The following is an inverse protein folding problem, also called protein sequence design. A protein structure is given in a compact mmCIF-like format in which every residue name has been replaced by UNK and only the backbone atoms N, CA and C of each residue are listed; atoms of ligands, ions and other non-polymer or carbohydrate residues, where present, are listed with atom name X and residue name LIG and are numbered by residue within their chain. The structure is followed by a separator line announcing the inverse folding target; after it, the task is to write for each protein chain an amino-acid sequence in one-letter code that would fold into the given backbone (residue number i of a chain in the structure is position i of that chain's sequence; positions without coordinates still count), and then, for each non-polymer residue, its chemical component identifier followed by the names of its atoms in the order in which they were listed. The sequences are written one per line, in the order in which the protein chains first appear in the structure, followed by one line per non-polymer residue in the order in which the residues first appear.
data_IF_899353844471
#
_entry.id   IF_899353844471
#
_cell.length_a   1.000
_cell.length_b   1.000
_cell.length_c   1.000
_cell.angle_alpha   90.00
_cell.angle_beta   90.00
_cell.angle_gamma   90.00
#
_symmetry.space_group_name_H-M   'P 1'
#
loop_
_entity.id
_entity.type
_entity.pdbx_description
1 polymer ?
#
# COMPACT_ATOMS: atom_id res chain seq x y z
N UNK A 1 24.29 -14.25 -22.11
CA UNK A 1 24.55 -14.32 -23.48
C UNK A 1 23.19 -14.83 -23.71
N UNK A 2 22.48 -13.72 -24.44
CA UNK A 2 21.04 -13.67 -24.55
C UNK A 2 20.78 -13.85 -25.89
N UNK A 3 19.70 -14.71 -26.09
CA UNK A 3 19.75 -15.29 -27.56
C UNK A 3 17.81 -15.04 -28.04
N UNK A 4 18.34 -13.48 -28.00
CA UNK A 4 17.13 -13.17 -28.26
C UNK A 4 16.39 -11.71 -29.61
N UNK A 5 17.54 -11.43 -30.56
CA UNK A 5 17.59 -10.32 -31.61
C UNK A 5 17.14 -11.19 -32.62
N UNK A 6 17.13 -12.21 -33.15
CA UNK A 6 17.09 -12.82 -34.82
C UNK A 6 15.85 -13.21 -35.10
N UNK A 7 14.66 -12.76 -34.97
CA UNK A 7 13.68 -12.94 -35.95
C UNK A 7 13.07 -11.96 -37.19
N UNK A 8 13.27 -11.86 -38.17
CA UNK A 8 13.10 -10.73 -39.17
C UNK A 8 11.12 -10.99 -39.48
N UNK A 9 10.93 -9.41 -39.38
CA UNK A 9 9.16 -9.22 -39.85
C UNK A 9 8.34 -9.86 -40.97
N UNK A 10 7.89 -10.49 -41.41
CA UNK A 10 7.22 -10.90 -42.55
C UNK A 10 6.23 -9.62 -42.81
N UNK A 11 6.70 -8.50 -44.32
CA UNK A 11 5.49 -9.04 -45.30
C UNK A 11 4.68 -8.51 -45.28
N UNK A 12 4.00 -7.28 -46.41
CA UNK A 12 3.41 -6.90 -46.69
C UNK A 12 2.27 -7.48 -47.32
N UNK A 13 0.84 -8.07 -47.38
CA UNK A 13 0.07 -8.67 -47.82
C UNK A 13 -1.02 -7.56 -47.96
N UNK A 14 -1.80 -7.76 -49.44
CA UNK A 14 -2.91 -7.24 -50.07
C UNK A 14 -4.00 -7.32 -49.52
N UNK A 15 -4.80 -5.78 -49.36
CA UNK A 15 -6.08 -6.11 -48.98
C UNK A 15 -7.25 -6.42 -50.03
N UNK A 16 -8.32 -6.97 -49.69
CA UNK A 16 -9.38 -7.16 -50.34
C UNK A 16 -10.47 -6.25 -49.87
N UNK A 17 -11.13 -5.62 -51.15
CA UNK A 17 -12.45 -5.10 -51.08
C UNK A 17 -13.36 -5.58 -50.88
N UNK A 18 -13.99 -4.93 -49.78
CA UNK A 18 -15.16 -5.15 -49.39
C UNK A 18 -16.32 -3.73 -49.60
N UNK A 19 -17.32 -3.80 -50.22
CA UNK A 19 -17.99 -2.47 -50.70
C UNK A 19 -18.92 -2.61 -49.59
N UNK A 20 -19.86 -1.44 -48.94
CA UNK A 20 -21.03 -0.50 -49.13
C UNK A 20 -21.87 -0.67 -47.86
N UNK A 21 -21.91 0.08 -47.14
CA UNK A 21 -22.67 0.60 -46.35
C UNK A 21 -22.74 1.57 -45.37
N UNK A 22 -23.54 3.02 -45.90
CA UNK A 22 -23.37 3.85 -44.97
C UNK A 22 -23.98 4.15 -43.85
N UNK A 23 -23.38 4.96 -42.61
CA UNK A 23 -23.89 4.84 -40.90
C UNK A 23 -25.11 5.71 -41.30
N UNK A 24 -26.17 4.99 -40.36
CA UNK A 24 -27.71 5.74 -40.31
C UNK A 24 -27.18 6.61 -38.91
N UNK A 25 -27.94 7.20 -39.08
CA UNK A 25 -27.44 8.17 -37.50
C UNK A 25 -28.02 7.91 -36.13
N UNK A 26 -27.46 8.47 -35.10
CA UNK A 26 -27.39 8.11 -33.37
C UNK A 26 -29.02 8.24 -33.25
N UNK A 27 -29.19 6.46 -33.17
CA UNK A 27 -30.32 6.30 -32.30
C UNK A 27 -30.72 6.25 -30.63
N UNK A 28 -30.93 7.50 -30.31
CA UNK A 28 -30.71 7.73 -28.24
C UNK A 28 -31.06 6.55 -27.87
N UNK A 29 -30.31 6.15 -26.89
CA UNK A 29 -30.51 5.06 -25.88
C UNK A 29 -31.24 5.59 -24.60
N UNK A 30 -32.44 4.87 -24.79
CA UNK A 30 -33.09 5.42 -23.49
C UNK A 30 -33.15 4.61 -21.89
N UNK A 31 -32.16 5.68 -21.36
CA UNK A 31 -32.18 4.61 -20.28
C UNK A 31 -33.06 4.06 -19.07
N UNK A 32 -32.96 3.09 -19.65
CA UNK A 32 -33.91 1.67 -18.35
C UNK A 32 -33.87 1.37 -17.02
N UNK A 33 -33.99 2.19 -16.18
CA UNK A 33 -33.90 1.80 -14.91
C UNK A 33 -33.34 0.38 -14.45
N UNK A 34 -32.23 -0.37 -14.20
CA UNK A 34 -32.00 -1.44 -13.84
C UNK A 34 -33.18 -2.52 -13.23
N UNK A 35 -33.54 -3.61 -13.78
CA UNK A 35 -34.53 -4.22 -12.97
C UNK A 35 -33.86 -4.72 -11.71
N UNK A 36 -34.68 -4.88 -10.66
CA UNK A 36 -34.42 -5.36 -9.34
C UNK A 36 -34.78 -6.81 -9.10
N UNK A 37 -33.42 -7.49 -8.87
CA UNK A 37 -33.56 -9.10 -8.72
C UNK A 37 -34.55 -9.35 -7.49
N UNK A 38 -35.31 -9.90 -7.39
CA UNK A 38 -36.04 -10.50 -6.26
C UNK A 38 -35.01 -11.50 -5.68
N UNK A 39 -34.63 -11.24 -4.25
CA UNK A 39 -34.08 -12.08 -3.53
C UNK A 39 -33.03 -11.89 -2.58
N UNK A 40 -32.32 -10.25 -3.00
CA UNK A 40 -31.70 -9.72 -1.86
C UNK A 40 -32.39 -8.77 -1.11
N UNK A 41 -32.95 -9.44 -0.26
CA UNK A 41 -34.03 -9.14 0.61
C UNK A 41 -34.33 -9.70 1.88
N UNK A 42 -33.18 -10.02 3.13
CA UNK A 42 -33.07 -10.35 4.16
C UNK A 42 -31.99 -9.79 4.79
N UNK A 43 -31.58 -9.02 5.58
CA UNK A 43 -30.17 -8.52 6.38
C UNK A 43 -29.99 -9.91 7.40
N UNK A 44 -29.04 -10.72 6.88
CA UNK A 44 -28.67 -11.78 7.89
C UNK A 44 -27.88 -10.98 8.16
N UNK A 45 -28.13 -10.66 9.77
CA UNK A 45 -26.96 -10.62 10.83
C UNK A 45 -25.53 -11.26 10.46
N UNK A 46 -24.73 -11.21 10.01
CA UNK A 46 -23.71 -11.95 10.03
C UNK A 46 -22.93 -11.44 11.36
N UNK A 47 -22.54 -12.47 12.20
CA UNK A 47 -21.86 -11.91 13.47
C UNK A 47 -20.48 -11.77 13.40
N UNK A 48 -19.66 -12.14 12.06
CA UNK A 48 -17.83 -11.33 11.51
C UNK A 48 -18.50 -9.92 11.11
N UNK A 49 -19.69 -9.41 11.39
CA UNK A 49 -19.84 -7.96 10.70
C UNK A 49 -20.44 -7.11 11.73
N UNK A 50 -20.29 -5.79 11.98
CA UNK A 50 -21.11 -4.86 12.44
C UNK A 50 -21.47 -3.57 11.59
N UNK A 51 -22.61 -3.53 11.54
CA UNK A 51 -23.41 -2.56 10.45
C UNK A 51 -23.85 -1.26 11.31
N UNK A 52 -22.65 0.16 10.73
CA UNK A 52 -22.87 1.36 11.72
C UNK A 52 -24.08 2.21 10.65
N UNK A 53 -24.65 1.79 9.76
CA UNK A 53 -25.60 2.35 8.98
C UNK A 53 -24.79 3.03 7.75
N UNK A 54 -23.37 3.47 8.03
CA UNK A 54 -22.33 4.11 7.12
C UNK A 54 -21.03 3.15 6.72
N UNK A 55 -20.92 2.39 7.54
CA UNK A 55 -19.80 1.56 7.23
C UNK A 55 -20.45 0.38 7.71
N UNK A 56 -19.46 -1.25 7.01
CA UNK A 56 -19.88 -2.69 7.64
C UNK A 56 -18.60 -3.03 7.90
N UNK A 57 -17.71 -2.95 8.99
CA UNK A 57 -16.84 -3.37 10.12
C UNK A 57 -16.97 -5.02 9.75
N UNK A 58 -15.64 -5.55 9.47
CA UNK A 58 -15.51 -7.18 9.32
C UNK A 58 -14.19 -7.23 11.01
N UNK A 59 -15.02 -7.80 11.82
CA UNK A 59 -14.44 -7.59 12.86
C UNK A 59 -13.63 -9.35 13.28
N UNK A 60 -13.77 -10.29 12.00
CA UNK A 60 -13.41 -11.37 11.72
C UNK A 60 -11.95 -11.78 10.85
N UNK A 61 -11.49 -10.34 9.93
CA UNK A 61 -10.76 -10.12 9.66
C UNK A 61 -8.93 -10.87 10.12
N UNK A 62 -9.17 -10.22 10.82
CA UNK A 62 -7.81 -11.18 12.06
C UNK A 62 -7.64 -12.73 11.76
N UNK A 63 -8.73 -13.70 12.27
CA UNK A 63 -9.00 -14.57 12.20
C UNK A 63 -8.66 -15.33 11.21
N UNK A 64 -9.44 -15.14 9.99
CA UNK A 64 -9.43 -15.03 8.78
C UNK A 64 -8.22 -14.77 7.86
N UNK A 65 -7.70 -13.96 7.92
CA UNK A 65 -6.37 -13.39 7.13
C UNK A 65 -5.16 -13.03 8.20
N UNK A 66 -4.58 -13.64 9.22
CA UNK A 66 -3.64 -12.88 10.50
C UNK A 66 -3.62 -11.28 10.34
N UNK A 67 -4.76 -10.88 9.65
CA UNK A 67 -4.37 -9.13 10.00
C UNK A 67 -6.07 -8.36 10.24
N UNK A 68 -5.80 -7.83 11.21
CA UNK A 68 -7.49 -7.10 11.50
C UNK A 68 -7.50 -5.90 10.70
N UNK A 69 -9.03 -5.55 10.35
CA UNK A 69 -9.37 -3.95 9.79
C UNK A 69 -8.69 -3.14 10.66
N UNK A 70 -8.32 -2.40 9.12
CA UNK A 70 -7.79 -0.92 9.02
C UNK A 70 -8.69 0.08 8.71
N UNK A 71 -8.58 1.41 9.18
CA UNK A 71 -9.60 2.37 9.13
C UNK A 71 -8.51 3.63 7.79
N UNK A 72 -9.27 3.21 6.49
CA UNK A 72 -8.76 4.04 5.50
C UNK A 72 -9.19 5.93 5.93
N UNK A 73 -8.85 6.26 6.62
CA UNK A 73 -9.15 7.80 6.71
C UNK A 73 -9.44 8.70 5.56
N UNK A 74 -8.76 8.83 4.56
CA UNK A 74 -9.05 9.65 3.45
C UNK A 74 -10.14 9.41 2.68
N UNK A 75 -11.10 10.43 2.27
CA UNK A 75 -12.58 10.60 2.15
C UNK A 75 -13.57 10.36 3.40
N UNK A 76 -13.15 10.09 4.58
CA UNK A 76 -14.27 10.26 5.70
C UNK A 76 -14.19 11.26 6.71
N UNK A 77 -15.53 11.40 7.04
CA UNK A 77 -15.46 12.56 8.10
C UNK A 77 -14.70 12.39 9.54
N UNK A 78 -14.22 13.32 10.29
CA UNK A 78 -13.43 12.73 11.77
C UNK A 78 -14.13 11.91 12.37
N UNK A 79 -15.50 12.38 12.51
CA UNK A 79 -16.52 11.39 13.43
C UNK A 79 -16.76 9.82 12.84
N UNK A 80 -16.74 9.98 11.51
CA UNK A 80 -16.91 8.41 10.80
C UNK A 80 -15.57 8.12 11.50
N UNK A 81 -14.18 8.17 11.36
CA UNK A 81 -12.67 7.53 11.74
C UNK A 81 -13.24 6.81 13.33
N UNK A 82 -13.52 8.10 13.84
CA UNK A 82 -12.99 8.32 15.45
C UNK A 82 -14.40 6.83 15.86
N UNK A 83 -15.54 7.10 15.82
CA UNK A 83 -16.32 6.07 15.69
C UNK A 83 -16.17 4.48 15.37
N UNK A 84 -15.05 4.10 13.96
CA UNK A 84 -15.12 2.67 13.53
C UNK A 84 -13.50 2.74 14.06
N UNK A 85 -13.22 3.66 14.43
CA UNK A 85 -11.45 2.72 15.47
C UNK A 85 -12.19 2.67 16.91
N UNK A 86 -13.38 3.63 17.57
CA UNK A 86 -13.85 2.98 18.77
C UNK A 86 -14.70 1.83 19.07
N UNK A 87 -15.24 1.16 17.92
CA UNK A 87 -16.08 -0.07 17.62
C UNK A 87 -15.35 -1.04 17.35
N UNK A 88 -13.91 -0.71 16.63
CA UNK A 88 -13.22 -1.68 16.53
C UNK A 88 -12.38 -2.57 17.86
N UNK A 89 -11.86 -1.58 18.48
CA UNK A 89 -11.20 -1.33 19.92
C UNK A 89 -12.00 -1.96 20.84
N UNK A 90 -13.23 -1.30 21.00
CA UNK A 90 -14.13 -2.35 21.94
C UNK A 90 -14.45 -4.11 21.76
N UNK A 91 -14.87 -4.17 20.47
CA UNK A 91 -14.84 -5.66 19.76
C UNK A 91 -13.36 -6.42 19.98
N UNK A 92 -12.38 -5.74 20.16
CA UNK A 92 -11.14 -6.34 20.23
C UNK A 92 -9.97 -5.48 20.75
N UNK A 93 -10.16 -5.55 22.30
CA UNK A 93 -9.58 -4.78 23.45
C UNK A 93 -7.77 -5.50 23.58
N UNK A 94 -7.96 -5.88 23.25
CA UNK A 94 -6.16 -6.82 23.38
C UNK A 94 -5.39 -6.56 22.26
N UNK A 95 -5.65 -5.97 21.00
CA UNK A 95 -5.11 -5.42 19.78
C UNK A 95 -5.12 -4.49 19.41
N UNK A 96 -4.12 -3.44 18.64
CA UNK A 96 -3.93 -2.42 18.37
C UNK A 96 -4.91 -2.44 17.00
N UNK A 97 -5.76 -0.93 16.83
CA UNK A 97 -6.41 -0.24 15.97
C UNK A 97 -5.73 0.58 15.14
N UNK A 98 -5.65 0.11 13.78
CA UNK A 98 -5.00 1.30 12.81
C UNK A 98 -6.14 2.19 11.95
N UNK A 99 -5.74 3.49 12.00
CA UNK A 99 -6.14 4.25 11.06
C UNK A 99 -5.29 4.97 10.66
N UNK A 100 -5.16 4.79 8.65
CA UNK A 100 -4.48 5.47 7.88
C UNK A 100 -4.77 6.59 7.12
N UNK A 101 -3.82 7.50 6.49
CA UNK A 101 -3.74 8.90 6.17
C UNK A 101 -4.98 9.91 6.50
N UNK A 102 -4.92 9.90 7.95
CA UNK A 102 -5.75 10.99 8.11
C UNK A 102 -5.19 12.46 7.84
N UNK A 103 -6.25 13.17 7.77
CA UNK A 103 -5.84 14.72 7.75
C UNK A 103 -6.03 15.11 9.35
N UNK A 104 -5.73 16.66 9.50
CA UNK A 104 -5.34 17.21 10.22
C UNK A 104 -6.61 17.20 11.02
N UNK A 105 -7.96 17.60 10.90
CA UNK A 105 -9.09 17.53 11.43
C UNK A 105 -9.42 15.91 12.02
N UNK A 106 -9.62 15.03 11.62
CA UNK A 106 -9.30 14.25 11.54
C UNK A 106 -8.28 13.39 12.78
N UNK A 107 -7.04 13.92 12.44
CA UNK A 107 -6.08 13.38 14.03
C UNK A 107 -6.63 14.23 14.87
N UNK A 108 -6.91 15.71 15.11
CA UNK A 108 -7.47 16.11 16.23
C UNK A 108 -8.81 15.99 17.15
N UNK A 109 -9.57 15.21 16.00
CA UNK A 109 -10.80 14.54 16.53
C UNK A 109 -10.38 13.42 17.16
N UNK A 110 -9.74 12.30 16.42
CA UNK A 110 -9.69 11.19 17.07
C UNK A 110 -8.78 11.15 18.57
N UNK A 111 -7.81 12.38 18.54
CA UNK A 111 -7.04 12.52 19.94
C UNK A 111 -8.00 13.24 20.56
N UNK A 112 -9.20 14.15 20.70
CA UNK A 112 -9.50 14.51 21.89
C UNK A 112 -10.73 13.34 22.19
N UNK A 113 -11.31 12.54 21.50
CA UNK A 113 -12.07 11.61 22.19
C UNK A 113 -11.89 10.08 22.09
N UNK A 114 -10.93 9.85 21.36
CA UNK A 114 -10.23 8.08 22.26
C UNK A 114 -9.10 8.00 23.18
N UNK A 115 -9.10 8.14 23.82
CA UNK A 115 -8.29 7.88 25.43
C UNK A 115 -7.07 6.86 25.07
N UNK A 116 -6.31 7.27 25.29
CA UNK A 116 -4.89 6.49 24.77
C UNK A 116 -5.04 5.94 23.68
N UNK A 117 -5.46 6.91 22.44
CA UNK A 117 -4.54 6.58 21.38
C UNK A 117 -3.66 7.53 21.07
N UNK A 118 -2.54 6.59 20.56
CA UNK A 118 -1.44 7.44 19.83
C UNK A 118 -1.03 8.28 18.46
N UNK A 119 -1.17 9.19 17.81
CA UNK A 119 -0.97 9.82 16.78
C UNK A 119 0.00 10.45 16.45
N UNK A 120 0.54 9.60 15.20
CA UNK A 120 1.67 9.83 14.41
C UNK A 120 1.64 10.82 13.12
N UNK A 121 2.29 11.97 13.35
CA UNK A 121 1.69 12.87 12.37
C UNK A 121 2.21 13.02 11.37
N UNK A 122 3.70 12.93 10.94
CA UNK A 122 4.55 12.23 10.07
C UNK A 122 3.78 10.82 8.77
N UNK A 123 3.39 9.93 9.91
CA UNK A 123 2.56 9.07 8.96
C UNK A 123 1.20 9.71 8.66
N UNK A 124 0.77 10.53 9.38
CA UNK A 124 -0.81 10.79 9.87
C UNK A 124 -1.58 9.54 10.03
N UNK A 125 -1.62 8.97 11.00
CA UNK A 125 -1.84 7.75 11.46
C UNK A 125 -2.48 7.72 13.43
N UNK A 126 -3.24 6.98 13.21
CA UNK A 126 -3.61 7.15 14.67
C UNK A 126 -4.02 5.68 15.07
N UNK A 127 -3.29 4.75 16.25
CA UNK A 127 -3.01 3.76 16.45
C UNK A 127 -4.16 3.57 18.31
N UNK A 128 -4.65 2.59 18.29
CA UNK A 128 -5.54 2.28 19.70
C UNK A 128 -5.25 1.28 19.98
N UNK A 129 -4.75 0.76 21.21
CA UNK A 129 -4.52 -0.34 21.83
C UNK A 129 -3.30 -0.96 21.65
N UNK A 130 -2.93 -2.19 22.80
CA UNK A 130 -1.68 -2.76 22.53
C UNK A 130 -1.26 -3.05 21.42
N UNK A 131 -0.02 -2.44 20.51
CA UNK A 131 1.01 -3.14 19.90
C UNK A 131 1.05 -5.05 20.10
N UNK A 132 1.37 -5.76 19.12
CA UNK A 132 1.24 -7.16 19.10
C UNK A 132 2.76 -7.50 19.55
N UNK A 133 3.75 -8.53 19.92
CA UNK A 133 5.01 -8.86 20.22
C UNK A 133 5.85 -8.78 18.44
N UNK A 134 6.58 -8.34 18.65
CA UNK A 134 7.51 -7.95 16.92
C UNK A 134 8.19 -9.42 17.25
N UNK A 135 7.99 -9.57 15.66
CA UNK A 135 8.97 -10.82 15.33
C UNK A 135 9.77 -10.19 14.10
N UNK A 136 11.10 -10.59 13.44
CA UNK A 136 11.17 -10.37 12.36
C UNK A 136 11.45 -8.98 11.98
N UNK A 137 12.36 -8.58 11.06
CA UNK A 137 13.23 -7.41 10.99
C UNK A 137 12.73 -6.76 9.71
N UNK A 138 11.71 -5.59 9.89
CA UNK A 138 11.46 -4.63 8.37
C UNK A 138 12.30 -3.47 8.57
N UNK A 139 13.13 -3.33 7.21
CA UNK A 139 14.15 -2.03 6.86
C UNK A 139 12.87 -1.68 6.09
N UNK A 140 12.42 -0.15 6.58
CA UNK A 140 11.99 0.52 5.86
C UNK A 140 13.09 1.73 4.94
N UNK A 141 13.56 2.01 3.96
CA UNK A 141 14.19 2.59 3.25
C UNK A 141 13.71 4.17 2.70
N UNK A 142 13.58 5.43 2.22
CA UNK A 142 13.04 6.50 1.95
C UNK A 142 14.44 6.88 1.27
N UNK A 143 14.09 7.11 0.03
CA UNK A 143 14.73 8.23 -1.20
C UNK A 143 15.32 9.54 -0.46
N UNK A 144 14.24 10.34 0.00
CA UNK A 144 14.79 11.52 0.51
C UNK A 144 13.41 11.85 1.48
N UNK A 145 13.77 13.11 2.44
CA UNK A 145 12.59 13.71 2.95
C UNK A 145 11.30 13.73 3.06
N UNK A 146 10.95 14.36 1.82
CA UNK A 146 9.46 14.54 0.72
C UNK A 146 9.28 12.75 0.85
N UNK A 147 9.72 11.70 0.93
CA UNK A 147 9.05 10.63 1.16
C UNK A 147 8.71 10.16 2.17
N UNK A 148 9.05 11.12 3.12
CA UNK A 148 8.38 10.89 4.63
C UNK A 148 7.65 10.22 4.79
N UNK A 149 6.21 10.96 4.62
CA UNK A 149 4.95 10.53 5.05
C UNK A 149 4.70 9.32 4.81
N UNK A 150 5.03 8.43 3.58
CA UNK A 150 4.90 7.46 2.99
C UNK A 150 5.84 6.07 3.40
N UNK A 151 7.20 6.42 3.73
CA UNK A 151 8.14 5.75 4.71
C UNK A 151 7.54 5.54 6.00
N UNK A 152 7.10 6.44 6.98
CA UNK A 152 6.51 6.43 8.41
C UNK A 152 5.06 5.82 8.50
N UNK A 153 4.09 5.91 7.18
CA UNK A 153 3.11 5.04 7.58
C UNK A 153 3.65 3.13 6.99
N UNK A 154 4.18 3.41 6.02
CA UNK A 154 4.92 1.83 5.91
C UNK A 154 5.33 1.16 7.75
N UNK A 155 6.45 2.22 8.22
CA UNK A 155 7.12 1.66 9.18
C UNK A 155 5.95 1.37 10.30
N UNK A 156 5.16 2.43 10.50
CA UNK A 156 4.21 2.29 11.75
C UNK A 156 3.02 0.77 11.32
N UNK A 157 2.80 0.41 9.95
CA UNK A 157 1.87 -0.41 9.58
C UNK A 157 2.64 -1.50 9.90
N UNK A 158 4.24 -1.75 9.31
CA UNK A 158 4.54 -2.80 9.77
C UNK A 158 4.84 -2.98 11.10
N UNK A 159 5.07 -1.94 12.25
CA UNK A 159 4.93 -2.11 13.76
C UNK A 159 3.66 -2.92 14.33
N UNK A 160 2.50 -2.20 14.01
CA UNK A 160 1.19 -2.49 14.00
C UNK A 160 0.88 -4.54 13.61
N UNK A 161 1.46 -4.68 12.25
CA UNK A 161 1.39 -6.06 12.01
C UNK A 161 2.79 -6.73 12.91
N UNK A 162 3.56 -6.00 13.82
CA UNK A 162 4.45 -7.32 14.33
C UNK A 162 5.31 -7.77 13.87
N UNK A 163 5.80 -6.32 13.22
CA UNK A 163 7.47 -6.51 13.20
C UNK A 163 8.15 -5.27 13.72
N UNK A 164 9.66 -5.56 13.65
CA UNK A 164 10.49 -4.66 14.10
C UNK A 164 10.68 -4.15 13.48
N UNK A 165 11.05 -2.37 13.46
CA UNK A 165 11.18 -1.75 12.07
C UNK A 165 12.35 -0.87 12.18
N UNK A 166 12.76 -0.89 11.25
CA UNK A 166 13.85 0.16 11.27
C UNK A 166 13.73 1.34 10.34
N UNK A 167 13.79 2.18 10.54
CA UNK A 167 14.02 3.59 9.04
C UNK A 167 15.14 3.87 8.81
N UNK A 168 15.96 3.85 7.59
CA UNK A 168 16.78 4.46 6.92
C UNK A 168 16.16 5.46 5.82
N UNK A 169 16.66 6.53 6.17
CA UNK A 169 16.37 7.83 5.33
C UNK A 169 17.22 8.98 4.38
N UNK A 170 16.73 9.58 3.81
CA UNK A 170 17.69 10.64 2.92
C UNK A 170 18.82 9.76 2.13
N UNK A 171 18.76 8.78 1.78
CA UNK A 171 19.16 7.15 1.11
C UNK A 171 19.44 6.87 -0.71
N UNK A 172 18.63 8.29 -1.31
CA UNK A 172 18.48 8.38 -2.41
C UNK A 172 19.69 8.29 -3.66
N UNK A 173 19.06 8.07 -5.05
CA UNK A 173 19.94 7.80 -6.16
C UNK A 173 21.81 9.01 -6.18
N UNK A 174 20.52 9.85 -6.43
CA UNK A 174 21.48 11.52 -6.39
C UNK A 174 22.91 11.73 -5.19
N UNK A 175 22.89 10.41 -4.31
CA UNK A 175 23.72 10.56 -3.08
C UNK A 175 23.49 8.87 -2.80
N UNK A 176 23.98 8.54 -4.30
CA UNK A 176 24.49 6.89 -3.79
C UNK A 176 25.36 6.09 -2.82
N UNK A 177 26.84 7.00 -2.34
CA UNK A 177 27.41 6.66 -1.27
C UNK A 177 26.59 6.51 0.05
N UNK A 178 25.62 7.67 -0.06
CA UNK A 178 24.55 7.60 1.03
C UNK A 178 24.12 6.06 1.72
N UNK A 179 23.54 5.56 0.61
CA UNK A 179 22.98 4.09 1.15
C UNK A 179 23.90 3.20 0.45
N UNK A 180 25.27 3.30 0.14
CA UNK A 180 26.22 1.91 0.06
C UNK A 180 26.69 2.13 1.17
N UNK A 181 27.16 3.28 2.09
CA UNK A 181 27.44 3.59 3.48
C UNK A 181 26.19 2.63 4.29
N UNK A 182 25.59 1.80 4.12
CA UNK A 182 23.92 1.12 5.31
C UNK A 182 24.00 0.13 4.56
N UNK A 183 24.67 -0.76 3.66
CA UNK A 183 24.42 -1.97 2.78
C UNK A 183 24.08 -2.79 4.09
N UNK A 184 25.05 -3.10 4.87
CA UNK A 184 25.22 -3.72 5.62
C UNK A 184 23.85 -4.07 6.79
N UNK A 185 23.05 -2.64 7.06
CA UNK A 185 22.18 -2.42 8.04
C UNK A 185 20.93 -3.39 6.73
N UNK A 186 20.95 -3.37 5.22
CA UNK A 186 19.95 -3.55 4.19
C UNK A 186 20.02 -4.77 4.41
N UNK A 187 21.10 -5.68 4.77
CA UNK A 187 21.30 -7.28 4.72
C UNK A 187 20.82 -8.09 6.07
N UNK A 188 20.77 -7.43 7.05
CA UNK A 188 20.03 -7.66 8.27
C UNK A 188 19.16 -7.88 8.54
N UNK A 189 18.13 -7.58 7.59
CA UNK A 189 16.65 -7.19 7.48
C UNK A 189 15.97 -8.52 6.89
N UNK A 190 14.60 -8.98 7.34
CA UNK A 190 13.91 -9.95 6.73
C UNK A 190 13.23 -9.36 5.99
N UNK A 191 12.83 -8.10 5.54
CA UNK A 191 12.41 -7.76 4.08
C UNK A 191 12.37 -6.17 4.51
N UNK A 192 12.87 -5.98 3.30
CA UNK A 192 12.73 -4.29 2.52
C UNK A 192 11.49 -3.61 2.36
N UNK A 193 11.30 -2.41 2.68
CA UNK A 193 10.27 -1.81 1.66
C UNK A 193 11.47 -0.52 1.61
N UNK A 194 11.25 0.05 -0.17
CA UNK A 194 11.91 0.78 -0.57
C UNK A 194 10.86 2.15 -1.22
N UNK A 195 10.70 3.34 -0.30
CA UNK A 195 10.00 4.33 -1.32
C UNK A 195 10.74 5.38 -1.46
N UNK A 196 10.27 5.55 -3.03
CA UNK A 196 10.75 6.62 -3.58
C UNK A 196 9.78 7.19 -4.85
N UNK A 197 10.35 8.13 -4.79
CA UNK A 197 9.12 8.82 -5.91
C UNK A 197 10.25 9.73 -7.13
N UNK A 198 10.06 10.95 -8.03
CA UNK A 198 10.75 11.12 -8.87
C UNK A 198 10.94 9.66 -10.27
N UNK A 199 11.74 9.26 -10.75
CA UNK A 199 11.94 7.94 -11.25
C UNK A 199 11.47 6.74 -10.37
N UNK A 200 11.69 6.61 -9.44
CA UNK A 200 11.32 5.46 -9.03
C UNK A 200 12.33 4.66 -8.93
N UNK A 201 13.94 4.69 -9.43
CA UNK A 201 15.13 4.59 -9.36
C UNK A 201 15.35 3.25 -8.04
N UNK A 202 15.25 4.05 -6.85
CA UNK A 202 15.70 3.62 -5.82
C UNK A 202 15.43 1.93 -5.76
N UNK A 203 14.55 1.31 -5.69
CA UNK A 203 14.39 0.41 -5.11
C UNK A 203 14.79 -1.37 -6.21
N UNK A 204 15.31 -0.55 -7.26
CA UNK A 204 16.08 -1.36 -8.41
C UNK A 204 17.91 -1.07 -8.09
N UNK A 205 18.11 -0.15 -7.94
CA UNK A 205 19.26 0.13 -7.26
C UNK A 205 19.47 -0.94 -6.05
N UNK A 206 18.39 -1.06 -4.89
CA UNK A 206 18.28 -1.43 -3.54
C UNK A 206 18.45 -3.67 -3.90
N UNK A 207 17.62 -3.58 -4.99
CA UNK A 207 17.45 -4.51 -5.13
C UNK A 207 18.72 -5.61 -5.96
N UNK A 208 19.86 -4.73 -6.93
CA UNK A 208 21.33 -5.05 -6.88
C UNK A 208 21.93 -5.46 -6.19
N UNK A 209 21.92 -4.46 -5.14
CA UNK A 209 23.23 -4.61 -4.10
C UNK A 209 22.78 -5.76 -2.89
N UNK A 210 21.39 -6.35 -2.44
CA UNK A 210 21.35 -7.42 -1.53
C UNK A 210 20.36 -8.24 -1.83
N UNK A 211 20.12 -9.60 -1.77
CA UNK A 211 19.28 -10.81 -1.79
C UNK A 211 18.11 -10.36 -0.62
N UNK A 212 17.78 -9.46 0.23
CA UNK A 212 16.43 -9.44 0.50
C UNK A 212 15.49 -8.78 0.12
N UNK A 213 14.22 -10.06 0.41
CA UNK A 213 13.02 -9.62 0.21
C UNK A 213 12.27 -8.44 0.28
N UNK A 214 12.30 -7.08 -1.16
CA UNK A 214 12.15 -6.37 -1.37
C UNK A 214 9.96 -5.80 -1.73
N UNK A 215 9.90 -4.99 -1.10
CA UNK A 215 8.37 -4.22 -1.57
C UNK A 215 8.84 -2.70 -1.84
N UNK A 216 8.59 -2.60 -3.51
CA UNK A 216 8.62 -1.24 -3.66
C UNK A 216 7.50 -0.35 -3.66
N UNK A 217 7.69 1.07 -2.94
CA UNK A 217 6.58 2.05 -2.94
C UNK A 217 6.91 2.98 -3.91
N UNK A 218 6.30 3.63 -4.76
CA UNK A 218 6.33 4.42 -5.40
C UNK A 218 4.96 5.65 -5.05
N UNK A 219 5.99 6.60 -4.78
CA UNK A 219 5.25 7.85 -4.38
C UNK A 219 4.67 9.01 -5.22
N UNK A 220 3.70 9.31 -4.83
CA UNK A 220 3.60 11.02 -5.49
C UNK A 220 4.51 12.21 -5.50
N UNK A 221 5.61 12.02 -4.85
CA UNK A 221 6.59 12.80 -4.73
C UNK A 221 7.40 13.32 -6.17
N UNK A 222 7.52 14.10 -6.84
CA UNK A 222 8.40 14.83 -8.04
C UNK A 222 7.51 16.01 -8.44
N UNK A 223 8.19 16.05 -9.69
CA UNK A 223 7.77 17.39 -10.88
C UNK A 223 7.71 16.45 -12.09
N UNK A 224 6.91 17.66 -12.80
CA UNK A 224 7.10 17.24 -14.79
C UNK A 224 6.72 15.91 -14.50
N UNK A 225 7.67 15.18 -15.41
CA UNK A 225 7.19 13.74 -16.17
C UNK A 225 6.79 12.95 -15.23
N UNK A 226 7.04 13.05 -13.40
CA UNK A 226 6.79 12.16 -12.93
C UNK A 226 5.16 11.91 -12.64
N UNK A 227 4.52 12.95 -13.17
CA UNK A 227 3.23 12.76 -13.30
C UNK A 227 1.90 12.11 -12.04
N UNK A 228 2.26 12.36 -11.28
CA UNK A 228 1.90 12.14 -9.65
C UNK A 228 2.12 10.61 -9.59
N UNK A 229 3.46 10.32 -9.62
CA UNK A 229 3.72 9.26 -9.39
C UNK A 229 3.74 7.99 -10.55
N UNK A 230 3.06 8.31 -11.71
CA UNK A 230 3.40 7.56 -12.90
C UNK A 230 4.53 7.14 -13.18
N UNK A 231 5.45 7.43 -13.21
CA UNK A 231 6.69 7.45 -13.73
C UNK A 231 7.59 6.77 -12.41
N UNK A 232 7.55 6.68 -11.38
CA UNK A 232 7.94 6.53 -10.56
C UNK A 232 7.50 4.36 -10.98
N UNK A 233 6.08 4.20 -10.50
CA UNK A 233 5.83 3.40 -11.08
C UNK A 233 5.66 2.45 -12.30
N UNK A 234 5.91 2.91 -12.90
CA UNK A 234 5.98 2.26 -14.47
C UNK A 234 7.84 1.70 -14.02
N UNK A 235 8.59 2.84 -13.70
CA UNK A 235 10.00 2.63 -13.15
C UNK A 235 10.18 1.61 -12.41
N UNK A 236 9.41 1.39 -11.15
CA UNK A 236 9.65 0.00 -10.49
C UNK A 236 9.64 -1.63 -11.29
N UNK A 237 7.97 -0.91 -11.91
CA UNK A 237 7.11 -2.48 -12.54
C UNK A 237 8.52 -2.86 -13.42
N UNK A 238 9.09 -2.07 -14.27
CA UNK A 238 9.84 -2.30 -15.54
C UNK A 238 11.45 -2.19 -14.80
N UNK A 239 11.68 -2.35 -14.11
CA UNK A 239 12.94 -3.24 -13.43
C UNK A 239 13.33 -4.30 -13.84
N UNK A 240 15.01 -4.27 -14.22
CA UNK A 240 15.66 -5.63 -14.40
C UNK A 240 15.94 -6.26 -13.50
N UNK A 241 16.05 -5.66 -12.36
CA UNK A 241 16.46 -6.42 -10.78
C UNK A 241 15.33 -7.23 -10.28
N UNK A 242 15.45 -8.70 -10.50
CA UNK A 242 14.61 -9.55 -9.49
C UNK A 242 14.48 -9.24 -8.59
N UNK A 243 13.04 -10.00 -8.61
CA UNK A 243 12.27 -9.92 -6.90
C UNK A 243 11.98 -8.81 -6.20
N UNK A 244 11.98 -7.47 -7.06
CA UNK A 244 11.16 -6.27 -6.79
C UNK A 244 9.66 -6.82 -7.09
N UNK A 245 8.98 -6.56 -5.93
CA UNK A 245 7.62 -6.38 -5.90
C UNK A 245 6.62 -4.78 -5.93
N UNK A 246 5.81 -4.40 -6.70
CA UNK A 246 5.79 -3.00 -6.30
C UNK A 246 3.85 -2.75 -5.78
N UNK A 247 3.77 -2.06 -5.28
CA UNK A 247 2.33 -1.45 -4.28
C UNK A 247 1.85 -0.33 -5.54
N UNK A 248 0.80 -0.22 -5.06
CA UNK A 248 0.21 1.10 -6.16
C UNK A 248 0.87 2.45 -5.14
N UNK A 249 0.62 4.08 -5.81
CA UNK A 249 1.71 4.85 -5.58
C UNK A 249 0.82 5.38 -4.34
N UNK A 250 1.99 5.24 -2.94
CA UNK A 250 1.10 6.12 -1.81
C UNK A 250 1.16 4.90 -0.91
N UNK A 251 0.89 3.73 -1.35
CA UNK A 251 0.71 2.72 -0.58
C UNK A 251 1.91 1.92 0.76
N UNK A 252 2.16 2.92 1.33
CA UNK A 252 3.05 2.78 2.59
C UNK A 252 2.19 1.80 3.45
N UNK A 253 0.82 1.39 3.25
CA UNK A 253 -0.01 0.63 4.32
C UNK A 253 -0.01 -0.97 3.65
N UNK A 254 -0.07 -0.91 2.17
CA UNK A 254 0.01 -2.38 1.48
C UNK A 254 1.91 -3.13 1.63
N UNK A 255 2.66 -1.79 1.59
CA UNK A 255 4.08 -2.40 1.59
C UNK A 255 4.16 -2.63 3.05
N UNK A 256 3.60 -2.33 3.92
CA UNK A 256 3.91 -2.47 4.93
C UNK A 256 3.24 -3.47 6.07
N UNK A 257 2.32 -3.90 5.35
CA UNK A 257 1.75 -5.32 5.89
C UNK A 257 1.94 -6.36 5.10
N UNK A 258 2.52 -6.35 3.83
CA UNK A 258 3.41 -7.38 3.24
C UNK A 258 4.39 -7.70 4.03
N UNK A 259 5.38 -6.39 4.31
CA UNK A 259 6.78 -6.78 5.04
C UNK A 259 6.70 -7.26 6.04
N UNK A 260 5.58 -6.94 6.87
CA UNK A 260 5.35 -7.64 7.93
C UNK A 260 5.35 -9.28 8.00
N UNK A 261 4.35 -9.61 7.12
CA UNK A 261 4.15 -10.53 6.61
C UNK A 261 5.47 -11.49 6.40
N UNK A 262 6.22 -11.09 5.81
CA UNK A 262 7.26 -11.43 5.21
C UNK A 262 8.59 -11.92 6.01
N UNK A 263 8.18 -10.76 7.49
CA UNK A 263 9.22 -10.72 8.23
C UNK A 263 8.92 -12.06 8.93
N UNK A 264 7.80 -11.72 9.79
CA UNK A 264 6.85 -12.69 10.81
C UNK A 264 7.33 -14.66 10.43
N UNK A 265 7.53 -14.44 8.98
CA UNK A 265 7.44 -15.98 8.58
C UNK A 265 9.14 -16.24 8.59
N UNK A 266 9.79 -15.26 8.20
CA UNK A 266 11.23 -15.58 8.40
C UNK A 266 11.72 -15.32 9.71
N UNK A 267 11.76 -14.93 11.01
CA UNK A 267 11.22 -15.05 12.30
C UNK A 267 11.04 -16.61 12.97
N UNK A 268 10.92 -17.63 11.72
CA UNK A 268 10.60 -18.49 12.25
C UNK A 268 11.21 -20.13 12.08
N UNK A 269 12.79 -19.67 11.77
CA UNK A 269 13.92 -20.94 11.28
C UNK A 269 14.81 -20.88 12.48
N UNK A 270 13.84 -21.35 13.69
CA UNK A 270 14.40 -22.03 15.38
C UNK A 270 15.15 -23.62 14.12
#
# INVERSE_FOLDING_TARGET
MCDWCDRPLPGKGRTPHVQGRAPGGPRAARAGAPARVPGYGATVSDPRTLDLGYARLDLDRATRTGDPEVVLGEGKTAEHVTAIMARLHEAHPDRAVLATRLDEAARAHVAAHLPGVEIDDEARCATLGPLPAARGNVTVVAAGTSDGPVAAEAALVARVHGAHVERITDVGVAGLHRLLAVRDRLEEADCLVVVAGMEGALPSVVAGLVGVPLVAVPTSVGYGANLGGIAALLGMLNSCAPGVTVVNIDNGYGAGVHAARVARQSGGRA
#
